data_IF_564518480723
#
_entry.id   IF_564518480723
#
_cell.length_a   1.000
_cell.length_b   1.000
_cell.length_c   1.000
_cell.angle_alpha   90.00
_cell.angle_beta   90.00
_cell.angle_gamma   90.00
#
_symmetry.space_group_name_H-M   'P 1'
#
loop_
_entity.id
_entity.type
_entity.pdbx_description
1 polymer ?
#
# COMPACT_ATOMS: atom_id res chain seq x y z
N UNK A 1 -11.97 -3.28 22.70
CA UNK A 1 -11.12 -4.09 21.82
C UNK A 1 -11.41 -3.82 20.46
N UNK A 2 -12.39 -5.33 20.47
CA UNK A 2 -13.04 -6.25 19.08
C UNK A 2 -14.02 -5.55 18.51
N UNK A 3 -14.55 -4.54 19.09
CA UNK A 3 -15.75 -3.69 18.50
C UNK A 3 -14.94 -2.53 17.33
N UNK A 4 -13.80 -2.29 17.85
CA UNK A 4 -13.58 -0.92 17.10
C UNK A 4 -12.58 -1.50 15.99
N UNK A 5 -11.70 -2.96 16.86
CA UNK A 5 -10.72 -3.31 15.42
C UNK A 5 -11.72 -3.84 14.24
N UNK A 6 -13.52 -4.11 14.76
CA UNK A 6 -14.02 -4.52 13.00
C UNK A 6 -14.91 -3.20 12.59
N UNK A 7 -14.65 -1.86 13.24
CA UNK A 7 -15.68 -1.06 12.45
C UNK A 7 -15.65 -0.78 11.60
N UNK A 8 -14.37 -1.18 10.51
CA UNK A 8 -14.35 -1.17 9.32
C UNK A 8 -13.44 -2.37 8.45
N UNK A 9 -13.85 -3.17 8.79
CA UNK A 9 -13.68 -4.44 7.98
C UNK A 9 -14.67 -5.04 6.90
N UNK A 10 -14.08 -5.17 6.12
CA UNK A 10 -14.81 -6.34 5.46
C UNK A 10 -14.47 -7.50 4.93
N UNK A 11 -14.91 -8.40 4.84
CA UNK A 11 -14.72 -9.64 3.87
C UNK A 11 -15.81 -9.91 2.68
N UNK A 12 -15.04 -10.61 1.31
CA UNK A 12 -16.36 -10.46 0.69
C UNK A 12 -15.70 -11.61 -0.54
N UNK A 13 -16.75 -12.37 -1.06
CA UNK A 13 -16.49 -13.52 -1.70
C UNK A 13 -16.34 -12.74 -3.01
N UNK A 14 -15.72 -13.31 -4.05
CA UNK A 14 -15.72 -12.42 -5.64
C UNK A 14 -16.19 -14.22 -6.39
N UNK A 15 -15.38 -14.90 -6.41
CA UNK A 15 -15.38 -16.15 -7.36
C UNK A 15 -15.04 -15.56 -8.74
N UNK A 16 -14.16 -15.24 -9.17
CA UNK A 16 -13.39 -14.39 -10.22
C UNK A 16 -12.62 -14.65 -10.98
N UNK A 17 -12.13 -15.49 -11.45
CA UNK A 17 -10.41 -16.48 -12.47
C UNK A 17 -9.90 -16.68 -11.04
N UNK A 18 -9.27 -15.99 -11.16
CA UNK A 18 -8.00 -16.19 -9.74
C UNK A 18 -8.23 -15.86 -8.54
N UNK A 19 -9.31 -14.89 -8.37
CA UNK A 19 -9.70 -13.76 -7.50
C UNK A 19 -10.85 -15.10 -6.61
N UNK A 20 -10.94 -15.19 -5.64
CA UNK A 20 -11.38 -16.27 -4.70
C UNK A 20 -12.41 -15.23 -3.71
N UNK A 21 -11.34 -14.24 -2.97
CA UNK A 21 -11.48 -13.66 -1.60
C UNK A 21 -11.14 -12.60 -1.75
N UNK A 22 -11.73 -11.59 -0.62
CA UNK A 22 -11.07 -10.87 -0.38
C UNK A 22 -10.77 -10.14 1.16
N UNK A 23 -9.87 -9.92 2.02
CA UNK A 23 -10.66 -9.29 3.51
C UNK A 23 -9.97 -7.55 3.44
N UNK A 24 -11.05 -6.70 4.12
CA UNK A 24 -9.90 -5.63 4.30
C UNK A 24 -10.24 -5.07 5.45
N UNK A 25 -9.68 -4.47 6.23
CA UNK A 25 -9.99 -3.10 7.24
C UNK A 25 -8.74 -2.20 7.33
N UNK A 26 -9.59 -1.10 8.13
CA UNK A 26 -8.72 -0.33 8.15
C UNK A 26 -8.44 0.00 9.73
N UNK A 27 -7.42 1.04 10.19
CA UNK A 27 -7.62 1.23 11.56
C UNK A 27 -6.86 2.74 11.67
N UNK A 28 -7.67 3.59 12.18
CA UNK A 28 -6.90 5.20 12.23
C UNK A 28 -6.11 5.45 13.35
N UNK A 29 -5.61 6.30 13.12
CA UNK A 29 -4.44 7.21 13.69
C UNK A 29 -4.41 8.71 13.82
N UNK A 30 -4.54 9.16 12.14
CA UNK A 30 -4.37 10.35 12.21
C UNK A 30 -6.08 10.84 12.06
N UNK A 31 -6.85 12.30 12.84
CA UNK A 31 -8.25 12.23 12.64
C UNK A 31 -8.32 14.10 11.35
N UNK A 32 -8.78 13.50 10.48
CA UNK A 32 -9.23 12.44 9.57
C UNK A 32 -8.12 11.32 9.69
N UNK A 33 -8.41 10.11 9.04
CA UNK A 33 -7.17 9.37 8.68
C UNK A 33 -6.65 9.83 7.22
N UNK A 34 -5.47 9.96 7.25
CA UNK A 34 -4.61 9.79 5.99
C UNK A 34 -4.43 8.96 4.96
N UNK A 35 -4.86 7.84 4.83
CA UNK A 35 -5.14 6.32 4.77
C UNK A 35 -6.32 6.18 3.86
N UNK A 36 -5.72 5.71 2.65
CA UNK A 36 -7.41 5.40 1.63
C UNK A 36 -7.09 3.93 1.12
N UNK A 37 -7.70 3.31 1.31
CA UNK A 37 -8.07 1.90 0.93
C UNK A 37 -9.33 1.68 -0.45
N UNK A 38 -9.00 1.43 -1.61
CA UNK A 38 -10.12 0.91 -2.43
C UNK A 38 -10.18 -0.55 -3.25
N UNK A 39 -11.10 -0.72 -3.65
CA UNK A 39 -11.29 -2.06 -4.58
C UNK A 39 -11.96 -2.07 -5.50
N UNK A 40 -11.69 -2.16 -6.81
CA UNK A 40 -12.84 -1.82 -7.93
C UNK A 40 -12.89 -3.24 -8.75
N UNK A 41 -13.36 -3.37 -9.36
CA UNK A 41 -13.58 -4.31 -10.48
C UNK A 41 -12.81 -3.25 -11.82
N UNK A 42 -12.23 -3.51 -12.59
CA UNK A 42 -11.68 -3.23 -14.00
C UNK A 42 -13.25 -3.85 -15.21
N UNK A 43 -14.15 -2.62 -15.63
CA UNK A 43 -14.79 -2.61 -16.24
C UNK A 43 -13.99 -2.70 -17.63
N UNK A 44 -13.50 -2.68 -18.25
CA UNK A 44 -12.76 -3.11 -19.19
C UNK A 44 -11.64 -3.58 -19.51
N UNK A 45 -11.51 -5.28 -18.95
CA UNK A 45 -10.79 -5.94 -18.81
C UNK A 45 -11.67 -6.89 -17.46
N UNK A 46 -11.64 -8.08 -17.51
CA UNK A 46 -12.20 -8.63 -16.70
C UNK A 46 -11.11 -8.64 -14.96
N UNK A 47 -10.44 -8.24 -14.66
CA UNK A 47 -9.19 -7.79 -13.98
C UNK A 47 -10.23 -7.43 -12.49
N UNK A 48 -9.71 -7.69 -11.49
CA UNK A 48 -9.58 -7.08 -10.42
C UNK A 48 -8.82 -6.01 -9.86
N UNK A 49 -8.76 -4.40 -9.05
CA UNK A 49 -8.25 -3.47 -9.15
C UNK A 49 -7.90 -3.24 -7.01
N UNK A 50 -7.14 -3.38 -6.65
CA UNK A 50 -7.22 -2.79 -5.54
C UNK A 50 -5.71 -1.61 -4.89
N UNK A 51 -6.17 -0.89 -4.38
CA UNK A 51 -5.53 0.11 -4.18
C UNK A 51 -5.32 0.84 -2.37
N UNK A 52 -3.94 1.00 -1.88
CA UNK A 52 -3.89 1.74 -0.67
C UNK A 52 -2.79 3.03 -1.23
N UNK A 53 -3.39 4.16 -0.23
CA UNK A 53 -2.90 5.36 -0.48
C UNK A 53 -2.26 5.95 0.79
N UNK A 54 -1.62 5.81 1.33
CA UNK A 54 -0.74 6.37 2.08
C UNK A 54 -0.45 7.73 2.15
N UNK A 55 -1.52 8.61 2.78
CA UNK A 55 -1.58 10.12 2.67
C UNK A 55 -0.58 10.80 3.76
N UNK A 56 0.37 11.67 3.17
CA UNK A 56 1.06 12.78 4.24
C UNK A 56 0.93 14.23 4.11
N UNK A 57 0.63 14.91 5.24
CA UNK A 57 0.22 16.28 5.35
C UNK A 57 -1.26 16.87 4.93
N UNK A 58 -2.18 15.51 5.32
CA UNK A 58 -3.16 15.90 5.05
C UNK A 58 -4.10 14.67 4.11
N UNK A 59 -5.31 14.34 4.72
CA UNK A 59 -5.87 13.41 4.01
C UNK A 59 -6.34 13.51 2.46
N UNK A 60 -6.51 14.70 2.13
CA UNK A 60 -7.20 15.08 0.90
C UNK A 60 -6.82 14.98 -0.66
N UNK A 61 -5.21 14.51 -0.97
CA UNK A 61 -4.54 13.97 -1.74
C UNK A 61 -4.98 12.43 -1.81
N UNK A 62 -4.77 11.76 -0.89
CA UNK A 62 -5.05 10.30 -0.80
C UNK A 62 -6.45 10.04 -1.16
N UNK A 63 -7.59 10.44 -0.93
CA UNK A 63 -8.90 10.73 -0.83
C UNK A 63 -8.71 11.02 -2.78
N UNK A 64 -8.27 12.12 -2.96
CA UNK A 64 -8.49 12.41 -4.51
C UNK A 64 -7.83 11.46 -5.36
N UNK A 65 -6.61 10.53 -4.94
CA UNK A 65 -6.23 9.77 -5.53
C UNK A 65 -7.02 8.37 -5.95
N UNK A 66 -7.67 8.07 -4.66
CA UNK A 66 -8.34 6.90 -4.74
C UNK A 66 -9.75 6.77 -5.74
N UNK A 67 -10.54 8.32 -5.78
CA UNK A 67 -11.32 8.04 -6.92
C UNK A 67 -10.95 8.29 -8.14
N UNK A 68 -9.77 8.72 -8.88
CA UNK A 68 -8.82 8.87 -9.99
C UNK A 68 -8.13 7.74 -10.28
N UNK A 69 -7.32 7.88 -9.05
CA UNK A 69 -6.22 7.05 -10.01
C UNK A 69 -6.20 5.40 -11.15
N UNK A 70 -7.69 4.91 -10.53
CA UNK A 70 -8.03 3.65 -11.07
C UNK A 70 -8.67 3.87 -12.02
N UNK A 71 -8.91 4.90 -12.54
CA UNK A 71 -10.05 5.57 -13.63
C UNK A 71 -8.64 5.53 -14.55
N UNK A 72 -7.73 6.60 -14.70
CA UNK A 72 -5.96 6.73 -15.29
C UNK A 72 -5.83 5.33 -15.70
N UNK A 73 -5.71 4.38 -14.68
CA UNK A 73 -5.09 3.29 -14.91
C UNK A 73 -6.10 2.24 -16.11
N UNK A 74 -7.64 2.24 -15.66
CA UNK A 74 -8.36 1.48 -16.74
C UNK A 74 -8.71 2.38 -18.28
N UNK A 75 -8.03 3.80 -17.77
CA UNK A 75 -8.30 4.07 -19.44
C UNK A 75 -6.99 4.05 -20.11
N UNK A 76 -5.98 3.69 -19.37
CA UNK A 76 -4.19 3.95 -20.17
C UNK A 76 -4.19 2.61 -20.49
N UNK A 77 -4.99 1.18 -19.99
CA UNK A 77 -4.93 0.28 -20.29
C UNK A 77 -5.45 -0.43 -21.71
N UNK A 78 -6.61 1.11 -22.34
CA UNK A 78 -7.08 0.49 -23.45
C UNK A 78 -6.01 0.98 -24.94
N UNK A 79 -6.42 0.53 -25.73
CA UNK A 79 -5.95 0.52 -26.92
C UNK A 79 -6.13 1.76 -27.42
N UNK A 80 -5.85 2.36 -28.05
CA UNK A 80 -5.50 3.98 -28.42
C UNK A 80 -6.93 4.34 -29.43
N UNK A 81 -7.26 2.72 -30.15
CA UNK A 81 -7.84 2.74 -31.48
C UNK A 81 -9.45 2.68 -30.74
N UNK A 82 -9.51 1.70 -29.56
CA UNK A 82 -10.95 1.65 -28.73
C UNK A 82 -11.25 3.23 -28.25
N UNK A 83 -10.27 3.35 -27.01
CA UNK A 83 -9.89 4.47 -26.24
C UNK A 83 -11.03 5.91 -27.39
N UNK A 84 -10.73 6.03 -28.72
CA UNK A 84 -11.15 6.61 -29.88
C UNK A 84 -12.42 6.52 -29.96
N UNK A 85 -12.72 5.19 -30.06
CA UNK A 85 -14.17 5.04 -30.33
C UNK A 85 -14.74 5.21 -29.27
N UNK A 86 -14.21 4.98 -28.45
CA UNK A 86 -15.25 4.98 -26.84
C UNK A 86 -15.55 7.07 -26.71
N UNK A 87 -14.38 7.52 -26.65
CA UNK A 87 -14.60 9.22 -26.74
C UNK A 87 -15.11 9.37 -27.69
N UNK A 88 -15.73 9.15 -28.87
CA UNK A 88 -16.54 9.26 -29.94
C UNK A 88 -18.12 9.18 -29.70
N UNK A 89 -17.79 7.92 -29.38
CA UNK A 89 -19.79 6.99 -28.93
C UNK A 89 -19.92 7.78 -27.97
N UNK A 90 -19.09 7.95 -26.63
CA UNK A 90 -19.90 8.57 -25.20
C UNK A 90 -19.79 10.08 -25.00
N UNK A 91 -20.06 10.91 -26.34
CA UNK A 91 -20.38 12.28 -26.16
C UNK A 91 -22.30 12.13 -26.15
N UNK A 92 -22.76 11.11 -25.94
CA UNK A 92 -24.27 10.57 -25.41
C UNK A 92 -24.35 8.83 -24.85
N UNK A 93 -24.17 9.08 -23.66
CA UNK A 93 -24.98 8.11 -22.97
C UNK A 93 -23.81 6.87 -22.19
N UNK A 94 -23.96 5.89 -21.81
CA UNK A 94 -23.26 4.98 -20.22
C UNK A 94 -22.42 4.02 -21.16
N UNK A 95 -22.16 4.22 -20.25
CA UNK A 95 -20.44 2.66 -20.11
C UNK A 95 -20.58 1.60 -20.58
N UNK A 96 -21.74 1.15 -20.87
CA UNK A 96 -22.04 -0.70 -20.96
C UNK A 96 -21.55 -1.45 -21.96
N UNK A 97 -20.85 -1.28 -23.03
CA UNK A 97 -20.65 -2.06 -24.08
C UNK A 97 -19.84 -2.44 -24.84
N UNK A 98 -18.46 -2.10 -24.25
CA UNK A 98 -17.09 -2.19 -24.73
C UNK A 98 -16.41 -3.50 -24.90
N UNK A 99 -16.83 -4.42 -23.75
CA UNK A 99 -16.45 -5.30 -22.99
C UNK A 99 -16.12 -6.87 -24.10
N UNK A 100 -16.07 -6.64 -25.37
CA UNK A 100 -15.75 -7.84 -26.57
C UNK A 100 -14.60 -7.92 -27.00
N UNK A 101 -13.47 -6.84 -26.76
CA UNK A 101 -12.19 -6.81 -27.60
C UNK A 101 -10.81 -6.25 -27.09
N UNK A 102 -10.82 -6.84 -25.92
CA UNK A 102 -9.58 -6.75 -25.71
C UNK A 102 -9.30 -8.27 -25.28
N UNK A 103 -8.39 -9.04 -26.37
CA UNK A 103 -7.68 -10.06 -26.57
C UNK A 103 -6.42 -9.32 -25.47
N UNK A 104 -6.25 -10.34 -24.60
CA UNK A 104 -5.09 -10.09 -23.56
C UNK A 104 -3.90 -8.61 -24.17
N UNK A 105 -3.68 -8.06 -23.63
CA UNK A 105 -2.65 -6.98 -23.50
C UNK A 105 -1.41 -7.68 -23.16
N UNK A 106 -0.32 -7.41 -23.75
CA UNK A 106 1.18 -8.39 -23.50
C UNK A 106 1.37 -7.62 -21.98
N UNK A 107 1.94 -8.53 -20.56
CA UNK A 107 2.75 -7.70 -19.65
C UNK A 107 3.31 -6.13 -19.75
N UNK A 108 4.12 -6.24 -20.71
CA UNK A 108 4.75 -5.24 -20.97
C UNK A 108 3.65 -3.07 -21.36
N UNK A 109 2.77 -3.80 -22.46
CA UNK A 109 1.75 -2.93 -22.71
C UNK A 109 1.05 -2.36 -21.10
N UNK A 110 0.75 -3.38 -20.52
CA UNK A 110 -0.21 -3.23 -18.97
C UNK A 110 0.97 -2.57 -17.66
N UNK A 111 2.27 -3.25 -18.44
CA UNK A 111 3.22 -2.16 -17.44
C UNK A 111 3.39 -0.92 -18.03
N UNK A 112 3.61 -0.53 -19.18
CA UNK A 112 3.49 1.11 -19.32
C UNK A 112 2.27 2.02 -19.11
N UNK A 113 1.23 1.03 -19.45
CA UNK A 113 0.08 1.58 -18.64
C UNK A 113 -0.18 1.99 -17.83
N UNK A 114 0.19 1.09 -16.69
CA UNK A 114 0.11 1.93 -15.06
C UNK A 114 1.09 2.82 -15.24
N UNK A 115 2.51 2.87 -15.60
CA UNK A 115 3.71 3.99 -15.47
C UNK A 115 2.65 5.23 -16.37
N UNK A 116 2.49 5.47 -17.03
CA UNK A 116 1.47 6.42 -17.94
C UNK A 116 0.47 6.99 -16.99
N UNK A 117 -0.65 6.39 -16.11
CA UNK A 117 -1.05 6.40 -15.42
C UNK A 117 -0.83 7.60 -14.38
N UNK A 118 0.31 6.65 -13.64
CA UNK A 118 0.51 7.92 -12.34
C UNK A 118 1.15 8.48 -12.63
N UNK A 119 1.99 8.60 -13.87
CA UNK A 119 2.81 10.16 -14.09
C UNK A 119 1.65 11.18 -14.67
N UNK A 120 0.64 10.46 -15.70
CA UNK A 120 -0.36 11.44 -16.45
C UNK A 120 -1.18 12.01 -14.85
N UNK A 121 -1.74 11.33 -14.58
CA UNK A 121 -2.70 11.80 -13.24
C UNK A 121 -1.73 12.98 -11.81
N UNK A 122 -0.45 12.43 -11.55
CA UNK A 122 0.54 13.81 -10.79
C UNK A 122 0.54 15.00 -11.64
N UNK A 123 0.64 14.60 -13.25
CA UNK A 123 1.07 15.96 -13.92
C UNK A 123 -0.68 16.50 -13.85
N UNK A 124 -1.59 16.12 -14.36
CA UNK A 124 -2.69 16.48 -14.67
C UNK A 124 -3.23 17.81 -13.16
N UNK A 125 -3.19 16.62 -11.72
CA UNK A 125 -3.27 17.32 -10.52
C UNK A 125 -2.34 18.46 -10.40
N UNK A 126 -1.09 18.52 -11.06
CA UNK A 126 -0.16 19.98 -10.65
C UNK A 126 -0.82 20.68 -11.23
N UNK A 127 -1.31 20.19 -12.75
CA UNK A 127 -1.81 21.77 -14.16
C UNK A 127 -3.32 22.20 -13.39
N UNK A 128 -4.22 21.61 -12.56
CA UNK A 128 -5.47 21.88 -12.83
C UNK A 128 -4.92 22.85 -10.97
N UNK A 129 -3.89 22.69 -10.28
CA UNK A 129 -3.54 23.34 -9.47
C UNK A 129 -3.45 24.80 -10.13
N UNK A 130 -2.13 25.12 -10.71
CA UNK A 130 -1.68 25.97 -11.13
C UNK A 130 -2.64 26.85 -12.02
N UNK A 131 -3.53 26.04 -12.46
CA UNK A 131 -4.92 26.94 -13.18
C UNK A 131 -6.21 27.13 -12.38
N UNK A 132 -6.16 26.90 -10.93
CA UNK A 132 -7.06 27.23 -10.20
C UNK A 132 -8.56 26.26 -10.39
N UNK A 133 -7.86 25.18 -10.87
CA UNK A 133 -9.58 24.46 -11.30
C UNK A 133 -9.97 23.34 -10.30
N UNK A 134 -8.84 23.03 -9.34
CA UNK A 134 -8.94 22.42 -8.21
C UNK A 134 -9.61 23.23 -7.04
N UNK A 135 -10.24 23.28 -6.22
CA UNK A 135 -10.72 24.02 -4.84
C UNK A 135 -9.97 23.80 -3.99
N UNK A 136 -9.61 25.12 -4.03
CA UNK A 136 -8.26 24.69 -2.73
C UNK A 136 -7.08 24.18 -2.85
N UNK A 137 -6.69 24.43 -4.52
CA UNK A 137 -5.63 23.71 -4.92
C UNK A 137 -4.20 23.82 -4.41
N UNK A 138 -3.86 25.15 -3.95
CA UNK A 138 -2.75 24.94 -2.75
C UNK A 138 -2.44 24.31 -1.52
N UNK A 139 -3.15 23.57 -1.04
CA UNK A 139 -3.18 22.82 -0.23
C UNK A 139 -2.54 21.30 -0.66
N UNK A 140 -3.52 20.93 -1.38
CA UNK A 140 -2.88 19.77 -2.50
C UNK A 140 -1.50 20.15 -2.69
N UNK A 141 -0.76 20.87 -3.06
CA UNK A 141 0.32 20.93 -3.68
C UNK A 141 1.20 21.06 -2.55
N UNK A 142 1.06 21.26 -1.29
CA UNK A 142 1.88 20.85 -0.04
C UNK A 142 1.47 19.26 0.81
N UNK A 143 0.31 18.79 -0.01
CA UNK A 143 0.26 17.30 0.77
C UNK A 143 0.77 16.38 0.06
N UNK A 144 1.04 15.59 0.27
CA UNK A 144 1.50 14.19 -0.28
C UNK A 144 1.01 12.78 -0.40
N UNK A 145 1.00 11.79 -1.30
CA UNK A 145 0.29 10.61 -0.77
C UNK A 145 1.40 9.32 -1.20
N UNK A 146 1.72 8.17 -0.64
CA UNK A 146 2.42 7.04 -1.34
C UNK A 146 1.25 6.40 -2.01
N UNK A 147 1.37 5.26 -3.12
CA UNK A 147 0.06 4.65 -3.58
C UNK A 147 1.04 3.17 -4.12
N UNK A 148 0.27 1.56 -3.55
CA UNK A 148 0.59 1.15 -3.77
C UNK A 148 -0.90 0.64 -4.68
N UNK A 149 -0.65 0.27 -6.29
CA UNK A 149 -2.32 -0.66 -6.89
C UNK A 149 -1.77 -1.50 -7.28
N UNK A 150 -2.31 -2.60 -7.68
CA UNK A 150 -2.13 -4.10 -7.79
C UNK A 150 -3.79 -4.36 -8.52
N UNK A 151 -3.45 -4.86 -9.40
CA UNK A 151 -4.41 -5.46 -10.65
C UNK A 151 -4.11 -6.79 -10.98
N UNK A 152 -5.20 -7.58 -11.36
CA UNK A 152 -4.97 -8.92 -10.93
C UNK A 152 -6.53 -9.11 -12.42
N UNK A 153 -5.38 -10.32 -13.06
CA UNK A 153 -6.54 -9.97 -14.10
C UNK A 153 -6.18 -11.90 -14.87
N UNK A 154 -6.62 -12.81 -14.67
CA UNK A 154 -6.49 -14.12 -14.87
C UNK A 154 -5.34 -14.63 -14.02
N UNK A 155 -4.00 -15.41 -14.44
CA UNK A 155 -2.88 -15.76 -13.97
C UNK A 155 -1.93 -14.12 -13.85
N UNK A 156 -2.33 -13.29 -14.19
CA UNK A 156 -1.34 -11.84 -14.05
C UNK A 156 -1.29 -11.34 -12.98
N UNK A 157 -0.88 -10.80 -12.40
CA UNK A 157 -0.53 -9.86 -11.09
C UNK A 157 0.38 -8.87 -11.72
N UNK A 158 -0.09 -7.42 -11.83
CA UNK A 158 0.89 -6.61 -11.98
C UNK A 158 0.34 -5.42 -10.85
N UNK A 159 1.65 -4.75 -9.95
CA UNK A 159 1.63 -4.23 -8.98
C UNK A 159 2.87 -2.90 -9.35
N UNK A 160 1.73 -1.59 -9.20
CA UNK A 160 2.21 -0.20 -9.30
C UNK A 160 2.73 0.26 -8.18
N UNK A 161 3.62 0.39 -8.12
CA UNK A 161 4.12 1.31 -6.58
C UNK A 161 4.98 2.68 -6.16
N UNK A 162 4.19 3.41 -5.63
CA UNK A 162 4.99 4.89 -5.94
C UNK A 162 5.50 5.05 -3.94
N UNK A 163 6.45 5.09 -2.98
CA UNK A 163 6.42 5.69 -2.18
C UNK A 163 6.58 4.13 -1.44
N UNK A 164 5.99 4.17 0.29
CA UNK A 164 6.34 2.71 1.00
C UNK A 164 5.62 1.75 1.50
N UNK A 165 4.33 2.09 0.96
CA UNK A 165 3.24 1.35 0.45
C UNK A 165 3.68 -0.10 -0.10
N UNK A 166 3.39 -1.33 0.70
CA UNK A 166 3.91 -2.62 0.08
C UNK A 166 2.41 -4.13 -0.16
N UNK A 167 3.01 -4.69 -1.26
CA UNK A 167 2.42 -5.66 -1.35
C UNK A 167 3.72 -6.94 -1.31
N UNK A 168 2.56 -8.00 -0.58
CA UNK A 168 3.39 -8.99 -0.27
C UNK A 168 2.81 -10.63 -0.62
N UNK A 169 3.26 -11.20 -1.45
CA UNK A 169 2.79 -12.70 -1.81
C UNK A 169 3.07 -13.86 -1.06
N UNK A 170 2.07 -14.41 -0.54
CA UNK A 170 2.15 -15.93 0.68
C UNK A 170 2.09 -17.11 -0.22
N UNK A 171 3.42 -17.54 -0.21
CA UNK A 171 3.35 -18.43 -1.12
C UNK A 171 3.80 -19.73 0.02
N UNK A 172 2.79 -21.14 -0.49
CA UNK A 172 2.91 -22.53 0.17
C UNK A 172 3.89 -23.09 -0.30
N UNK A 173 4.95 -23.50 -0.17
CA UNK A 173 5.70 -24.42 -0.58
C UNK A 173 5.56 -26.34 -0.01
N UNK A 174 6.15 -26.85 -1.13
CA UNK A 174 5.65 -28.27 -1.39
C UNK A 174 5.93 -28.83 0.15
N UNK A 175 6.57 -28.41 1.28
CA UNK A 175 6.68 -28.73 2.45
C UNK A 175 6.09 -28.27 3.87
N UNK A 176 4.74 -27.89 3.16
CA UNK A 176 3.96 -26.48 3.58
C UNK A 176 4.55 -25.29 4.72
N UNK A 177 5.46 -25.20 4.09
CA UNK A 177 6.13 -23.57 4.57
C UNK A 177 5.10 -22.64 4.07
N UNK A 178 5.75 -21.61 4.74
CA UNK A 178 5.12 -20.11 4.18
C UNK A 178 6.47 -19.24 3.88
N UNK A 179 6.40 -19.13 2.39
CA UNK A 179 7.26 -18.20 2.05
C UNK A 179 6.96 -16.60 1.94
N UNK A 180 7.60 -15.61 2.18
CA UNK A 180 6.83 -14.38 2.05
C UNK A 180 7.99 -13.50 0.60
N UNK A 181 6.99 -13.61 -0.55
CA UNK A 181 8.19 -12.48 -1.71
C UNK A 181 7.01 -11.48 -1.59
N UNK A 182 8.12 -10.19 -1.35
CA UNK A 182 7.76 -8.74 -1.81
C UNK A 182 7.33 -9.25 -3.34
N UNK A 183 6.48 -8.30 -3.80
CA UNK A 183 6.31 -7.84 -5.40
C UNK A 183 5.34 -6.04 -5.52
N UNK A 184 6.12 -5.73 -4.43
CA UNK A 184 6.19 -4.02 -4.93
C UNK A 184 7.90 -3.68 -4.45
N UNK A 185 8.25 -1.99 -4.74
CA UNK A 185 9.69 -1.90 -4.20
C UNK A 185 9.06 -0.55 -3.23
N UNK A 186 9.58 -0.54 -2.22
CA UNK A 186 10.01 0.63 -1.41
C UNK A 186 10.59 1.47 -1.89
N UNK A 187 9.93 2.68 -2.11
CA UNK A 187 10.79 4.26 -2.31
C UNK A 187 11.25 4.86 -1.03
N UNK A 188 12.13 4.23 -0.23
CA UNK A 188 12.91 4.98 1.13
C UNK A 188 14.39 4.97 0.94
N UNK A 189 14.71 5.72 1.89
CA UNK A 189 16.04 5.59 2.05
C UNK A 189 16.83 4.02 2.57
N UNK A 190 16.08 3.45 2.61
CA UNK A 190 16.89 2.01 2.45
C UNK A 190 17.00 1.32 2.03
N UNK A 191 16.29 1.79 0.48
CA UNK A 191 16.77 1.17 -0.61
C UNK A 191 17.86 1.85 -1.50
N UNK A 192 18.77 1.06 -1.21
CA UNK A 192 20.49 1.37 -2.27
C UNK A 192 20.10 2.19 -3.14
N UNK A 193 19.10 1.33 -4.14
CA UNK A 193 19.11 1.86 -5.57
C UNK A 193 18.39 2.61 -6.00
N UNK A 194 17.18 3.50 -4.83
CA UNK A 194 16.37 4.21 -4.94
C UNK A 194 17.32 5.27 -4.83
N UNK A 195 18.01 5.33 -3.26
CA UNK A 195 18.86 6.47 -2.77
C UNK A 195 19.77 6.49 -3.85
N UNK A 196 20.47 5.81 -4.24
CA UNK A 196 21.31 5.88 -5.82
C UNK A 196 20.71 6.48 -7.16
N UNK A 197 19.74 6.22 -7.21
CA UNK A 197 18.56 7.42 -8.17
C UNK A 197 18.58 8.80 -8.16
N UNK A 198 17.98 8.74 -6.68
CA UNK A 198 17.82 10.65 -6.35
C UNK A 198 18.89 11.21 -6.11
N UNK A 199 19.85 10.23 -6.04
CA UNK A 199 21.58 11.34 -5.80
C UNK A 199 22.22 11.54 -7.13
N UNK A 200 22.17 10.41 -8.25
CA UNK A 200 22.85 10.51 -9.57
C UNK A 200 21.75 11.67 -10.36
N UNK A 201 20.21 11.93 -9.68
CA UNK A 201 19.95 12.94 -10.50
C UNK A 201 19.99 14.57 -10.56
N UNK A 202 20.54 14.26 -9.28
CA UNK A 202 21.46 16.17 -9.01
C UNK A 202 22.54 16.01 -9.02
N UNK A 203 23.55 17.58 -9.26
CA UNK A 203 25.26 17.85 -8.98
C UNK A 203 25.93 17.16 -7.81
N UNK A 204 26.59 17.08 -8.08
CA UNK A 204 27.52 16.19 -7.20
C UNK A 204 28.00 17.31 -6.04
N UNK A 205 27.90 18.61 -6.46
CA UNK A 205 27.22 20.04 -5.13
C UNK A 205 26.87 19.24 -4.18
N UNK A 206 25.59 19.15 -4.56
CA UNK A 206 24.31 18.86 -4.08
C UNK A 206 23.68 17.73 -3.16
N UNK A 207 24.96 16.55 -3.03
CA UNK A 207 24.92 15.27 -2.77
C UNK A 207 24.54 15.43 -0.83
N UNK A 208 25.44 16.10 -0.29
CA UNK A 208 25.17 16.27 0.81
C UNK A 208 24.14 16.72 1.63
N UNK A 209 23.48 17.34 0.89
CA UNK A 209 21.76 18.34 1.18
C UNK A 209 20.49 17.76 0.32
N UNK A 210 20.78 16.38 -0.95
CA UNK A 210 19.69 15.45 -1.56
C UNK A 210 18.61 14.96 -0.36
N UNK A 211 19.50 14.25 0.26
CA UNK A 211 19.19 13.25 1.01
C UNK A 211 20.29 13.50 2.61
N UNK A 212 19.52 13.75 3.93
CA UNK A 212 19.92 14.27 4.92
C UNK A 212 19.17 13.37 6.16
N UNK A 213 19.30 12.94 6.64
CA UNK A 213 18.99 11.89 8.36
C UNK A 213 17.81 11.16 7.65
N UNK A 214 17.98 10.18 7.09
CA UNK A 214 17.39 9.47 5.96
C UNK A 214 16.06 10.14 5.53
N UNK A 215 16.21 11.52 5.15
CA UNK A 215 14.83 12.10 4.79
C UNK A 215 15.37 12.91 3.01
N UNK A 216 14.64 13.02 2.60
CA UNK A 216 14.48 14.25 1.06
C UNK A 216 14.71 15.32 1.39
N UNK A 217 15.94 16.02 0.98
CA UNK A 217 16.23 17.29 1.80
C UNK A 217 15.93 17.74 2.74
N UNK A 218 15.83 16.95 3.87
CA UNK A 218 15.72 16.56 5.12
C UNK A 218 14.71 16.78 6.13
N UNK A 219 13.76 16.44 5.11
CA UNK A 219 11.87 16.87 5.45
C UNK A 219 11.42 15.54 5.03
N UNK A 220 11.11 14.95 4.30
CA UNK A 220 10.13 13.90 3.33
C UNK A 220 10.73 12.77 3.79
N UNK A 221 10.02 12.05 3.98
CA UNK A 221 10.60 10.43 4.15
C UNK A 221 10.60 9.44 3.44
N UNK A 222 9.54 9.10 2.58
CA UNK A 222 9.84 8.81 0.80
C UNK A 222 10.22 9.86 -0.07
N UNK A 223 11.00 8.57 -1.22
CA UNK A 223 11.87 9.19 -2.08
C UNK A 223 10.68 9.41 -3.18
N UNK A 224 9.56 9.00 -3.54
CA UNK A 224 8.52 8.44 -4.50
C UNK A 224 7.23 9.25 -4.21
N UNK A 225 6.38 10.30 -4.63
CA UNK A 225 5.16 10.11 -3.49
C UNK A 225 4.16 11.40 -4.98
N UNK A 226 2.81 10.60 -4.79
CA UNK A 226 1.84 11.58 -5.52
C UNK A 226 1.96 13.08 -4.70
N UNK A 227 1.79 14.50 -5.75
CA UNK A 227 1.56 15.51 -4.86
C UNK A 227 2.99 15.68 -4.45
N UNK A 228 3.30 16.71 -2.82
CA UNK A 228 4.31 17.82 -3.11
C UNK A 228 5.04 17.83 -3.96
N UNK A 229 3.89 18.86 -4.60
CA UNK A 229 4.87 19.53 -5.46
C UNK A 229 5.71 20.54 -5.05
N UNK A 230 5.55 20.99 -4.04
CA UNK A 230 7.04 21.86 -3.22
C UNK A 230 8.24 21.30 -3.58
N UNK A 231 8.23 19.84 -3.90
CA UNK A 231 9.46 19.34 -4.28
C UNK A 231 9.92 18.79 -5.62
N UNK A 232 8.76 19.67 -6.40
CA UNK A 232 8.85 19.37 -8.05
C UNK A 232 9.03 20.14 -8.62
N UNK A 233 8.38 21.67 -8.22
CA UNK A 233 8.08 22.91 -8.98
C UNK A 233 9.66 23.30 -8.89
N UNK A 234 9.86 24.39 -9.87
CA UNK A 234 10.43 24.96 -10.13
C UNK A 234 10.24 26.11 -8.61
N UNK A 235 11.43 26.73 -7.89
CA UNK A 235 11.52 27.77 -6.56
C UNK A 235 10.48 29.14 -7.04
N UNK A 236 10.47 29.34 -8.23
CA UNK A 236 9.70 30.61 -8.33
C UNK A 236 8.61 30.46 -8.83
N UNK A 237 7.60 29.03 -8.94
CA UNK A 237 6.26 28.68 -9.04
C UNK A 237 6.20 28.66 -6.85
N UNK A 238 6.90 28.06 -6.82
CA UNK A 238 6.59 27.73 -4.87
C UNK A 238 6.64 29.16 -5.11
N UNK A 239 7.62 30.36 -4.74
CA UNK A 239 7.40 31.39 -3.93
C UNK A 239 6.24 32.37 -4.78
N UNK A 240 5.78 32.07 -6.16
CA UNK A 240 4.67 32.68 -5.96
C UNK A 240 3.34 32.32 -5.69
N UNK A 241 3.31 30.72 -5.60
CA UNK A 241 1.76 30.20 -5.82
C UNK A 241 1.76 29.71 -3.75
N UNK A 242 2.82 29.43 -3.76
CA UNK A 242 2.68 28.41 -1.98
C UNK A 242 3.34 29.44 -0.86
N UNK A 243 4.39 30.42 -0.86
CA UNK A 243 4.48 30.97 0.40
C UNK A 243 3.97 31.87 0.53
N UNK A 244 2.96 32.49 -0.32
CA UNK A 244 1.88 33.86 0.16
C UNK A 244 1.27 33.13 1.25
N UNK A 245 0.73 31.65 1.54
CA UNK A 245 -0.31 31.05 2.24
C UNK A 245 0.46 30.46 3.26
N UNK A 246 1.72 29.43 3.20
CA UNK A 246 2.40 28.76 3.87
C UNK A 246 3.45 29.12 4.53
N UNK A 247 3.44 30.51 4.15
CA UNK A 247 5.24 30.85 4.80
C UNK A 247 6.49 30.33 3.67
N UNK A 248 7.57 30.60 4.08
CA UNK A 248 8.46 30.97 3.62
C UNK A 248 9.34 28.86 3.95
N UNK A 249 9.27 28.41 4.81
CA UNK A 249 9.19 26.99 4.79
C UNK A 249 8.69 25.71 4.22
N UNK A 250 7.91 26.72 3.11
CA UNK A 250 6.81 26.04 2.09
C UNK A 250 7.95 25.30 1.30
N UNK A 251 9.37 26.32 0.97
CA UNK A 251 10.55 26.15 -0.11
C UNK A 251 11.40 24.79 0.61
N UNK A 252 11.62 23.86 0.26
CA UNK A 252 13.03 23.75 1.06
C UNK A 252 14.02 24.28 1.34
N UNK A 253 15.35 24.09 2.43
CA UNK A 253 16.26 24.43 2.60
C UNK A 253 16.89 23.33 1.69
N UNK A 254 18.11 24.54 0.89
CA UNK A 254 18.94 24.04 -0.29
C UNK A 254 17.83 23.34 -1.32
N UNK A 255 17.36 24.24 -1.49
CA UNK A 255 16.36 23.64 -3.23
C UNK A 255 17.06 24.57 -4.76
N UNK A 256 17.35 23.32 -5.13
CA UNK A 256 18.42 24.21 -6.69
C UNK A 256 17.97 23.54 -7.60
N UNK A 257 17.86 22.00 -7.59
CA UNK A 257 17.72 21.49 -8.84
C UNK A 257 16.64 20.81 -9.57
N UNK A 258 15.37 21.12 -9.41
CA UNK A 258 13.77 20.49 -8.70
C UNK A 258 13.66 19.67 -10.28
N UNK A 259 13.19 18.54 -10.18
CA UNK A 259 12.49 18.08 -9.33
C UNK A 259 13.14 17.41 -9.05
N UNK A 260 13.22 16.94 -7.56
CA UNK A 260 13.78 16.06 -5.90
C UNK A 260 12.99 14.68 -6.11
N UNK A 261 11.48 15.08 -6.08
CA UNK A 261 10.45 13.89 -6.16
C UNK A 261 9.86 13.75 -7.45
N UNK A 262 9.18 12.16 -7.34
CA UNK A 262 8.32 12.22 -8.42
C UNK A 262 6.75 11.13 -8.08
N UNK A 263 6.45 10.73 -9.43
CA UNK A 263 5.09 10.11 -8.78
C UNK A 263 5.33 9.24 -9.52
N UNK A 264 6.26 8.78 -10.47
CA UNK A 264 6.91 7.70 -11.38
C UNK A 264 6.98 6.12 -10.68
N UNK A 265 5.96 5.39 -10.94
CA UNK A 265 5.91 4.22 -10.09
C UNK A 265 6.78 3.07 -10.48
N UNK A 266 7.19 1.82 -9.49
CA UNK A 266 7.91 1.06 -9.89
C UNK A 266 6.89 -0.34 -10.34
N UNK A 267 6.75 -1.04 -11.53
CA UNK A 267 6.07 -2.04 -11.91
C UNK A 267 6.55 -3.29 -11.66
N UNK A 268 5.77 -4.26 -11.25
CA UNK A 268 6.00 -5.80 -10.76
C UNK A 268 5.14 -6.53 -11.55
N UNK A 269 5.46 -7.14 -12.33
CA UNK A 269 5.07 -8.83 -13.02
C UNK A 269 5.27 -10.05 -12.39
N UNK A 270 4.14 -10.27 -12.29
CA UNK A 270 4.37 -11.78 -11.14
C UNK A 270 2.92 -13.14 -11.78
N UNK A 271 3.78 -13.85 -12.83
CA UNK A 271 2.80 -15.04 -13.25
C UNK A 271 2.23 -15.54 -11.92
N UNK A 272 1.13 -16.15 -11.90
CA UNK A 272 0.24 -16.45 -10.58
C UNK A 272 0.58 -18.04 -10.58
N UNK A 273 0.90 -18.92 -9.96
CA UNK A 273 0.86 -20.36 -9.64
C UNK A 273 -0.15 -20.96 -8.75
N UNK A 274 -0.29 -21.94 -8.60
CA UNK A 274 -1.10 -23.07 -7.50
C UNK A 274 -0.32 -22.96 -6.26
N UNK A 275 0.76 -22.33 -6.29
CA UNK A 275 1.15 -22.10 -5.01
C UNK A 275 0.85 -21.08 -4.06
N UNK A 276 0.71 -20.26 -5.14
CA UNK A 276 0.82 -18.42 -4.41
C UNK A 276 -0.87 -18.23 -4.05
N UNK A 277 -0.80 -18.17 -2.16
CA UNK A 277 -2.58 -18.29 -1.69
C UNK A 277 -2.85 -17.40 -1.38
N UNK A 278 -2.29 -16.02 -1.15
CA UNK A 278 -2.57 -14.33 -0.94
C UNK A 278 -2.03 -13.26 -1.71
N UNK A 279 -2.43 -12.89 -1.18
CA UNK A 279 -1.31 -11.72 -1.47
C UNK A 279 -1.90 -10.54 0.20
N UNK A 280 -0.71 -9.96 0.27
CA UNK A 280 -1.19 -8.92 1.33
C UNK A 280 -0.81 -7.42 0.93
N UNK A 281 -1.46 -6.71 0.80
CA UNK A 281 -1.43 -4.99 0.50
C UNK A 281 -1.81 -4.03 2.11
N UNK A 282 -0.86 -3.61 2.11
CA UNK A 282 -1.11 -2.62 3.27
C UNK A 282 -0.27 -1.29 3.18
N UNK A 283 -0.35 -0.47 4.01
CA UNK A 283 -0.01 1.03 4.20
C UNK A 283 1.56 0.42 5.62
N UNK A 284 2.46 1.57 5.26
CA UNK A 284 3.62 1.25 6.50
C UNK A 284 2.91 1.28 8.06
N UNK A 285 2.22 1.53 8.23
CA UNK A 285 1.54 1.20 9.68
C UNK A 285 1.70 0.01 9.72
N UNK A 286 1.16 -1.34 9.01
CA UNK A 286 1.38 -2.38 9.01
C UNK A 286 2.97 -2.68 9.25
N UNK A 287 3.46 -2.62 8.41
CA UNK A 287 4.86 -3.09 7.61
C UNK A 287 6.21 -2.33 8.68
N UNK A 288 6.15 -0.95 9.57
CA UNK A 288 6.72 -0.69 10.42
C UNK A 288 6.14 -1.43 12.15
N UNK A 289 5.25 -2.25 12.01
CA UNK A 289 5.11 -3.45 13.19
C UNK A 289 5.41 -4.47 12.91
N UNK A 290 5.45 -5.04 11.73
CA UNK A 290 5.58 -6.40 11.59
C UNK A 290 6.78 -6.48 10.10
N UNK A 291 7.71 -8.05 9.96
CA UNK A 291 8.24 -8.57 8.96
C UNK A 291 7.33 -9.04 8.22
N UNK A 292 7.72 -8.55 6.68
CA UNK A 292 6.72 -9.60 5.62
C UNK A 292 6.30 -10.85 5.80
N UNK A 293 7.28 -11.70 6.62
CA UNK A 293 6.98 -13.22 6.57
C UNK A 293 6.45 -13.51 8.15
N UNK A 294 6.59 -12.61 8.69
CA UNK A 294 4.97 -12.76 10.13
C UNK A 294 4.45 -12.68 9.77
N UNK A 295 4.22 -11.92 8.65
CA UNK A 295 2.40 -11.22 8.21
C UNK A 295 1.57 -12.51 7.58
N UNK A 296 2.70 -12.62 6.45
CA UNK A 296 2.64 -14.28 5.77
C UNK A 296 2.16 -15.13 6.65
N UNK A 297 2.78 -15.68 7.66
CA UNK A 297 2.87 -16.86 8.27
C UNK A 297 1.30 -16.21 9.55
N UNK A 298 1.34 -15.29 9.87
CA UNK A 298 0.40 -15.08 10.75
C UNK A 298 -1.30 -15.45 9.36
N UNK A 299 -1.50 -15.00 8.36
CA UNK A 299 -2.41 -15.02 7.05
C UNK A 299 -2.16 -16.51 6.88
N UNK A 300 -1.67 -17.64 6.88
CA UNK A 300 -1.41 -18.76 5.84
C UNK A 300 -2.07 -19.48 7.42
N UNK A 301 -1.66 -19.32 8.95
CA UNK A 301 -2.29 -20.08 9.64
C UNK A 301 -3.47 -19.82 10.14
N UNK A 302 -3.83 -18.18 9.77
CA UNK A 302 -5.21 -17.88 10.48
C UNK A 302 -6.49 -18.69 9.07
N UNK A 303 -5.79 -18.57 8.02
CA UNK A 303 -6.85 -19.74 6.82
C UNK A 303 -6.53 -21.52 7.53
N UNK A 304 -5.45 -21.53 8.05
CA UNK A 304 -5.71 -23.05 8.67
C UNK A 304 -6.33 -23.00 10.51
N UNK A 305 -7.22 -21.87 10.50
CA UNK A 305 -7.70 -22.01 12.11
C UNK A 305 -6.35 -21.76 13.36
N UNK A 306 -5.64 -21.81 13.20
CA UNK A 306 -4.59 -22.02 14.01
C UNK A 306 -3.58 -20.40 14.51
N UNK A 307 -3.71 -20.25 15.58
CA UNK A 307 -2.78 -19.49 16.54
C UNK A 307 -1.05 -19.46 15.86
N UNK A 308 -0.36 -18.44 15.58
CA UNK A 308 0.61 -18.28 16.05
C UNK A 308 1.17 -17.15 16.86
N UNK A 309 2.34 -17.68 17.29
CA UNK A 309 3.42 -16.66 18.57
C UNK A 309 4.39 -16.92 18.12
N UNK A 310 4.89 -15.02 18.32
CA UNK A 310 6.67 -14.97 18.32
C UNK A 310 7.32 -16.09 19.08
N UNK A 311 8.27 -15.82 18.57
CA UNK A 311 9.48 -16.78 19.19
C UNK A 311 9.57 -16.65 20.55
N UNK A 312 9.87 -17.68 21.86
CA UNK A 312 9.98 -17.86 22.91
C UNK A 312 11.31 -17.11 23.51
N UNK A 313 11.56 -15.85 24.17
CA UNK A 313 11.97 -15.76 24.45
C UNK A 313 12.54 -15.41 26.16
N UNK A 314 13.51 -16.10 26.86
CA UNK A 314 13.40 -16.42 28.30
C UNK A 314 13.69 -14.78 28.65
N UNK A 315 13.11 -14.41 30.08
CA UNK A 315 13.68 -13.22 30.28
C UNK A 315 14.84 -13.41 31.16
N UNK A 316 15.33 -14.38 31.63
CA UNK A 316 16.61 -14.02 31.86
C UNK A 316 17.19 -15.02 31.82
N UNK A 317 18.68 -14.95 31.24
CA UNK A 317 19.93 -16.12 30.93
C UNK A 317 20.02 -17.56 32.22
N UNK A 318 19.80 -17.07 33.31
CA UNK A 318 19.68 -18.31 34.28
C UNK A 318 18.17 -18.21 35.02
N UNK A 319 17.54 -19.05 34.56
CA UNK A 319 16.28 -19.22 35.17
C UNK A 319 15.85 -20.59 35.47
N UNK A 320 15.28 -20.53 36.90
CA UNK A 320 14.58 -22.51 37.43
C UNK A 320 13.98 -23.48 36.37
N UNK A 321 13.99 -23.91 36.37
CA UNK A 321 13.03 -25.02 35.33
C UNK A 321 11.43 -24.94 35.92
N UNK A 322 11.25 -25.02 36.77
CA UNK A 322 10.17 -24.67 37.12
C UNK A 322 9.41 -23.17 36.52
N UNK A 323 9.85 -22.55 36.49
CA UNK A 323 9.57 -21.14 36.18
C UNK A 323 9.66 -21.41 34.09
N UNK A 324 10.63 -22.02 33.56
CA UNK A 324 10.53 -22.01 32.19
C UNK A 324 9.53 -23.00 31.91
N UNK A 325 9.32 -23.94 32.66
CA UNK A 325 7.77 -25.28 32.30
C UNK A 325 6.47 -24.53 32.53
N UNK A 326 6.71 -23.23 33.60
CA UNK A 326 4.81 -22.51 33.16
C UNK A 326 5.28 -21.98 32.56
N UNK A 327 6.13 -20.95 31.53
CA UNK A 327 6.41 -19.95 30.73
C UNK A 327 6.15 -21.07 29.43
N UNK A 328 6.46 -22.38 29.23
CA UNK A 328 6.02 -23.29 27.87
C UNK A 328 4.47 -23.62 28.05
N UNK A 329 4.03 -23.71 29.59
CA UNK A 329 2.47 -24.19 29.65
C UNK A 329 1.92 -23.40 29.54
N UNK A 330 2.00 -21.42 29.99
CA UNK A 330 1.26 -20.77 29.24
C UNK A 330 0.98 -20.57 27.36
N UNK A 331 2.68 -20.59 26.79
CA UNK A 331 3.28 -20.46 25.39
C UNK A 331 2.01 -21.88 24.83
N UNK A 332 1.70 -22.78 25.11
CA UNK A 332 1.03 -24.19 24.70
C UNK A 332 -0.35 -23.87 24.83
N UNK A 333 -1.13 -23.28 26.16
CA UNK A 333 -1.97 -22.84 26.09
C UNK A 333 -2.43 -21.43 24.89
N UNK A 334 -1.37 -20.61 24.84
CA UNK A 334 -1.64 -19.48 24.08
C UNK A 334 -1.61 -20.17 22.58
N UNK A 335 -1.10 -21.54 22.01
CA UNK A 335 -1.01 -21.95 20.24
C UNK A 335 -1.83 -22.88 20.66
N UNK A 336 -3.01 -23.12 21.23
CA UNK A 336 -4.20 -23.87 21.56
C UNK A 336 -5.31 -23.13 21.09
N UNK A 337 -5.35 -21.62 21.28
CA UNK A 337 -5.88 -20.86 21.30
C UNK A 337 -6.80 -20.84 19.32
N UNK A 338 -7.85 -20.60 19.12
CA UNK A 338 -8.29 -20.02 17.64
C UNK A 338 -8.07 -18.50 17.53
N UNK A 339 -7.84 -18.56 16.04
CA UNK A 339 -7.91 -16.82 16.19
C UNK A 339 -9.21 -16.11 16.59
N UNK A 340 -9.31 -14.71 17.02
CA UNK A 340 -10.83 -14.61 17.48
C UNK A 340 -11.46 -14.05 16.40
N UNK A 341 -10.63 -13.63 15.11
CA UNK A 341 -11.58 -12.94 14.34
C UNK A 341 -11.93 -13.46 13.06
N UNK A 342 -12.70 -13.00 12.15
CA UNK A 342 -13.20 -14.11 10.77
C UNK A 342 -12.02 -13.80 9.79
N UNK A 343 -11.98 -11.94 9.72
CA UNK A 343 -11.38 -11.25 9.04
C UNK A 343 -10.10 -11.20 8.86
N UNK A 344 -9.21 -11.68 8.17
CA UNK A 344 -8.07 -11.70 8.46
C UNK A 344 -6.68 -10.44 8.40
N UNK A 345 -7.86 -9.04 7.62
CA UNK A 345 -6.85 -8.11 8.23
C UNK A 345 -6.90 -7.65 9.64
N UNK A 346 -8.45 -7.83 10.36
CA UNK A 346 -8.28 -7.91 11.76
C UNK A 346 -7.76 -8.39 12.37
N UNK A 347 -7.07 -9.18 11.89
CA UNK A 347 -6.48 -10.60 12.92
C UNK A 347 -4.84 -9.41 12.82
N UNK A 348 -4.74 -9.39 11.35
CA UNK A 348 -3.02 -8.67 11.01
C UNK A 348 -3.32 -7.51 12.63
N UNK A 349 -4.43 -6.75 12.21
CA UNK A 349 -3.78 -5.52 13.09
C UNK A 349 -3.83 -5.58 14.50
N UNK A 350 -4.79 -6.56 14.73
CA UNK A 350 -4.89 -6.78 16.43
C UNK A 350 -3.44 -7.86 17.08
N UNK A 351 -2.84 -8.58 15.70
CA UNK A 351 -1.66 -9.06 16.08
C UNK A 351 -0.41 -7.71 16.31
N UNK A 352 -0.73 -6.83 15.42
CA UNK A 352 0.34 -5.80 15.14
C UNK A 352 0.31 -4.89 16.56
N UNK A 353 -0.88 -4.88 17.28
CA UNK A 353 -0.89 -3.88 18.47
C UNK A 353 -0.61 -4.57 19.72
N UNK A 354 -1.21 -6.20 19.60
CA UNK A 354 -1.16 -6.71 20.56
C UNK A 354 -0.33 -8.13 21.39
N UNK A 355 -0.05 -8.29 20.34
CA UNK A 355 1.06 -9.97 20.01
C UNK A 355 2.07 -9.61 20.66
N UNK A 356 2.28 -11.53 21.75
CA UNK A 356 3.24 -11.15 22.18
C UNK A 356 3.96 -13.10 21.94
N UNK A 357 5.23 -13.35 23.08
CA UNK A 357 5.04 -15.11 22.37
C UNK A 357 4.48 -15.51 23.10
N UNK A 358 3.18 -15.19 23.95
CA UNK A 358 2.50 -16.10 24.79
C UNK A 358 0.93 -16.09 24.10
N UNK A 359 1.13 -15.10 23.18
CA UNK A 359 -0.55 -14.57 22.55
C UNK A 359 -0.72 -13.48 22.32
N UNK A 360 -2.04 -12.87 22.24
CA UNK A 360 -2.46 -12.00 22.26
C UNK A 360 -3.08 -11.27 23.80
N UNK A 361 -1.85 -9.87 23.94
CA UNK A 361 -1.71 -9.56 25.10
C UNK A 361 -3.05 -8.60 25.06
N UNK A 362 -3.91 -8.32 26.07
CA UNK A 362 -5.55 -7.73 25.72
C UNK A 362 -5.80 -6.29 26.81
N UNK A 363 -4.60 -6.60 27.83
CA UNK A 363 -4.25 -4.93 28.22
C UNK A 363 -3.47 -3.98 27.01
N UNK A 364 -2.29 -4.69 26.33
CA UNK A 364 -1.96 -3.51 25.89
C UNK A 364 -2.95 -3.34 24.36
N UNK A 365 -3.27 -4.79 24.02
CA UNK A 365 -4.14 -3.43 22.88
C UNK A 365 -5.02 -2.81 23.16
N UNK A 366 -5.88 -2.83 24.50
CA UNK A 366 -6.57 -2.19 24.94
C UNK A 366 -6.32 -0.85 25.10
N UNK A 367 -4.91 -0.88 25.62
CA UNK A 367 -3.91 0.51 26.00
C UNK A 367 -4.03 1.86 24.68
N UNK A 368 -3.44 0.51 23.44
CA UNK A 368 -3.18 1.28 22.05
C UNK A 368 -4.14 1.68 21.95
N UNK A 369 -5.07 1.31 21.90
CA UNK A 369 -6.37 1.57 21.07
C UNK A 369 -7.50 3.03 21.78
N UNK A 370 -6.56 3.09 23.31
CA UNK A 370 -7.59 4.08 24.32
C UNK A 370 -6.28 5.19 23.85
N UNK A 371 -5.28 5.00 23.49
CA UNK A 371 -4.33 6.51 23.34
C UNK A 371 -5.64 7.67 22.31
N UNK A 372 -5.14 9.09 23.19
CA UNK A 372 -5.81 10.04 22.80
C UNK A 372 -5.57 10.36 21.70
N UNK A 373 -6.38 10.99 21.02
CA UNK A 373 -6.07 11.62 19.53
C UNK A 373 -4.82 11.97 19.27
N UNK A 374 -4.19 13.35 20.32
CA UNK A 374 -3.51 13.79 20.02
C UNK A 374 -2.21 13.68 20.35
N UNK A 375 -1.87 12.21 20.69
CA UNK A 375 -0.25 11.24 20.81
C UNK A 375 -1.06 10.01 20.35
N UNK A 376 -1.57 9.53 19.60
CA UNK A 376 -1.56 8.18 19.13
C UNK A 376 -0.75 8.01 17.95
N UNK A 377 -0.20 9.55 17.24
CA UNK A 377 0.58 9.31 16.32
C UNK A 377 2.12 8.84 16.14
N UNK A 378 2.36 9.31 17.85
CA UNK A 378 3.34 8.76 18.49
C UNK A 378 4.04 7.55 18.59
N UNK A 379 2.88 6.48 18.12
CA UNK A 379 3.24 5.65 18.66
C UNK A 379 2.64 4.50 17.72
N UNK A 380 1.68 4.98 16.88
CA UNK A 380 1.19 4.21 15.29
C UNK A 380 1.00 5.07 14.89
N UNK A 381 0.93 4.57 13.57
CA UNK A 381 0.13 4.73 12.40
C UNK A 381 -0.93 4.65 11.44
N UNK A 382 -1.82 5.27 10.93
CA UNK A 382 -2.45 4.46 10.29
C UNK A 382 -2.60 3.43 9.66
N UNK A 383 -3.56 2.43 10.06
CA UNK A 383 -3.07 1.06 9.12
C UNK A 383 -3.94 0.71 8.37
N UNK A 384 -3.80 0.68 7.22
CA UNK A 384 -4.71 -0.08 5.73
C UNK A 384 -4.34 -1.05 5.28
N UNK A 385 -4.97 -2.21 5.16
CA UNK A 385 -4.72 -3.55 5.10
C UNK A 385 -5.91 -3.89 3.90
N UNK A 386 -5.31 -5.20 2.75
CA UNK A 386 -6.15 -6.08 1.97
C UNK A 386 -5.60 -7.04 2.11
N UNK A 387 -5.86 -8.15 2.43
CA UNK A 387 -5.56 -9.62 2.24
C UNK A 387 -6.61 -10.25 0.97
N UNK A 388 -6.06 -10.63 0.04
CA UNK A 388 -6.38 -10.58 -0.96
C UNK A 388 -6.45 -12.43 -1.85
N UNK A 389 -7.29 -13.45 -1.27
CA UNK A 389 -6.84 -14.69 -1.88
C UNK A 389 -7.33 -15.16 -3.25
N UNK A 390 -6.95 -16.24 -3.49
CA UNK A 390 -6.25 -17.06 -4.79
C UNK A 390 -7.20 -17.86 -4.91
N UNK A 391 -7.46 -17.91 -6.22
CA UNK A 391 -8.40 -19.24 -6.61
C UNK A 391 -7.24 -20.58 -6.95
N UNK A 392 -6.96 -21.48 -6.05
CA UNK A 392 -5.55 -22.56 -6.57
C UNK A 392 -6.33 -23.71 -7.50
N UNK A 393 -7.69 -23.61 -7.68
CA UNK A 393 -7.74 -24.78 -8.22
C UNK A 393 -8.12 -24.18 -9.91
N UNK A 394 -8.95 -22.50 -10.11
CA UNK A 394 -8.37 -22.04 -10.97
C UNK A 394 -6.79 -21.84 -11.31
N UNK A 395 -6.04 -21.52 -10.56
CA UNK A 395 -4.79 -21.55 -11.14
C UNK A 395 -3.90 -22.87 -11.39
N UNK A 396 -4.44 -23.96 -10.93
CA UNK A 396 -3.85 -25.23 -11.47
C UNK A 396 -4.54 -25.47 -12.84
N UNK A 397 -5.57 -25.03 -13.46
CA UNK A 397 -6.13 -25.45 -14.59
C UNK A 397 -5.72 -24.78 -15.42
N UNK A 398 -5.43 -23.59 -14.92
CA UNK A 398 -4.43 -22.75 -16.09
C UNK A 398 -3.84 -23.06 -16.75
N UNK A 399 -3.42 -22.67 -18.15
CA UNK A 399 -2.23 -22.92 -18.72
C UNK A 399 -0.99 -23.03 -18.00
N UNK A 400 0.55 -23.26 -18.19
CA UNK A 400 1.31 -22.37 -17.76
C UNK A 400 1.82 -21.56 -18.59
N UNK A 401 1.60 -19.88 -18.46
CA UNK A 401 2.10 -19.24 -19.37
C UNK A 401 3.92 -19.61 -19.65
#
# INVERSE_FOLDING_TARGET
VSRILRSNETSREVQARSLRAFDTNQLPSNNPMEDRLIVARCLLTTGHMFGVFDGHGGHNLAELLSHRLLDYIALSILPPALLKEYLEKNKRTHLVQVVHAIDSLTDQQTEDALHRAFVQLDNDISREIIEQKLPNGSQYAVMGSCACVVHIDGTHLHVASTGDCKAVLGILSDDATWLSKAVSVEHNTDNINELRRVLSEHPASESNSVVKQDRLLGQLAPLRAFGDFNYKWEASRIRELLVPQFGTYVLPAHYMTPPYLTAQPEVMHHHLTPRDKFLVLASDGLWEQMQPHKVVRLVGQHMSGKQTLDLLRLPRPLMKLGDVYDLLHIRHQGLAQKPSDANAATHLIRNALGRTEYGIEHGKLAAMLALPQEVVRSFRDDMSIAVIYFDSEFLRLSPAG
#
